data_IF_038391958399
#
_entry.id   IF_038391958399
#
_cell.length_a   1.000
_cell.length_b   1.000
_cell.length_c   1.000
_cell.angle_alpha   90.00
_cell.angle_beta   90.00
_cell.angle_gamma   90.00
#
_symmetry.space_group_name_H-M   'P 1'
#
loop_
_entity.id
_entity.type
_entity.pdbx_description
1 polymer ?
#
# COMPACT_ATOMS: atom_id res chain seq x y z
N UNK A 1 13.40 -29.22 2.95
CA UNK A 1 13.44 -28.56 1.53
C UNK A 1 13.57 -27.72 1.59
N UNK A 2 14.35 -26.60 0.72
CA UNK A 2 14.50 -25.50 0.49
C UNK A 2 14.02 -24.92 -0.13
N UNK A 3 12.89 -23.77 0.23
CA UNK A 3 11.87 -23.30 -0.48
C UNK A 3 12.39 -22.18 -1.30
N UNK A 4 12.61 -21.74 -2.93
CA UNK A 4 13.07 -21.07 -3.08
C UNK A 4 12.27 -19.13 -2.98
N UNK A 5 13.26 -18.47 -2.69
CA UNK A 5 12.77 -17.38 -1.99
C UNK A 5 11.37 -16.17 -2.44
N UNK A 6 11.71 -16.55 -4.10
CA UNK A 6 10.27 -16.23 -4.57
C UNK A 6 9.26 -17.14 -5.25
N UNK A 7 8.68 -18.13 -4.71
CA UNK A 7 7.63 -18.71 -5.25
C UNK A 7 6.30 -18.50 -4.31
N UNK A 8 4.95 -19.15 -4.91
CA UNK A 8 3.53 -18.63 -4.44
C UNK A 8 3.44 -19.36 -3.16
N UNK A 9 4.20 -19.93 -2.22
CA UNK A 9 3.45 -20.13 -1.15
C UNK A 9 4.59 -19.45 -0.19
N UNK A 10 5.30 -19.43 -0.24
CA UNK A 10 6.17 -17.93 0.46
C UNK A 10 5.91 -16.64 0.60
N UNK A 11 5.69 -16.39 -0.63
CA UNK A 11 4.71 -15.30 -0.55
C UNK A 11 2.62 -15.50 -0.11
N UNK A 12 2.24 -16.36 0.03
CA UNK A 12 1.07 -16.55 0.30
C UNK A 12 1.40 -16.66 2.37
N UNK A 13 2.48 -17.38 2.37
CA UNK A 13 3.05 -17.22 4.00
C UNK A 13 3.31 -16.46 4.38
N UNK A 14 3.88 -15.33 3.85
CA UNK A 14 4.31 -13.93 4.35
C UNK A 14 2.99 -12.48 4.21
N UNK A 15 1.78 -13.10 3.28
CA UNK A 15 0.74 -12.47 3.14
C UNK A 15 -0.15 -12.42 4.44
N UNK A 16 -0.31 -13.99 4.96
CA UNK A 16 -0.82 -14.67 6.35
C UNK A 16 -0.67 -14.42 7.09
N UNK A 17 0.90 -14.08 7.84
CA UNK A 17 1.99 -13.51 8.88
C UNK A 17 2.06 -12.43 9.24
N UNK A 18 1.32 -11.65 8.01
CA UNK A 18 1.59 -10.13 7.80
C UNK A 18 0.03 -9.53 8.46
N UNK A 19 -1.10 -10.45 7.51
CA UNK A 19 -2.32 -10.22 8.38
C UNK A 19 -2.31 -10.99 9.71
N UNK A 20 -2.04 -12.06 10.26
CA UNK A 20 -1.80 -12.47 11.42
C UNK A 20 -1.55 -11.28 12.27
N UNK A 21 -0.68 -10.88 12.20
CA UNK A 21 0.19 -10.19 13.25
C UNK A 21 -0.38 -8.59 13.44
N UNK A 22 -1.53 -8.42 12.63
CA UNK A 22 -1.84 -7.14 12.31
C UNK A 22 -1.33 -5.84 12.30
N UNK A 23 0.24 -6.39 12.24
CA UNK A 23 1.52 -4.71 12.49
C UNK A 23 0.83 -4.21 11.65
N UNK A 24 0.92 -2.40 11.60
CA UNK A 24 0.65 -1.67 11.48
C UNK A 24 1.81 -0.75 10.86
N UNK A 25 2.55 -0.98 9.09
CA UNK A 25 4.05 -0.12 8.86
C UNK A 25 3.37 0.86 8.73
N UNK A 26 4.30 1.99 9.06
CA UNK A 26 4.23 3.38 8.67
C UNK A 26 5.47 3.21 7.78
N UNK A 27 4.63 4.26 6.60
CA UNK A 27 6.07 4.42 5.44
C UNK A 27 6.09 5.91 5.05
N UNK A 28 7.25 6.46 4.64
CA UNK A 28 7.16 7.81 3.48
C UNK A 28 7.56 7.18 2.28
N UNK A 29 6.85 7.71 1.50
CA UNK A 29 7.01 7.82 0.07
C UNK A 29 8.13 9.03 -0.23
N UNK A 30 9.48 8.87 -0.32
CA UNK A 30 10.32 9.38 -0.91
C UNK A 30 9.76 10.25 -2.13
N UNK A 31 9.10 9.44 -3.33
CA UNK A 31 8.52 9.99 -4.57
C UNK A 31 7.61 11.20 -4.55
N UNK A 32 6.48 11.01 -3.70
CA UNK A 32 5.45 11.56 -3.48
C UNK A 32 5.57 12.61 -2.61
N UNK A 33 6.27 12.53 -1.62
CA UNK A 33 6.59 13.37 0.09
C UNK A 33 5.30 12.85 0.40
N UNK A 34 4.75 11.60 0.79
CA UNK A 34 3.73 11.98 1.62
C UNK A 34 4.52 10.65 2.51
N UNK A 35 3.10 10.74 3.91
CA UNK A 35 3.71 9.05 4.47
C UNK A 35 2.01 8.68 4.92
N UNK A 36 1.96 7.61 4.83
CA UNK A 36 0.74 6.56 5.28
C UNK A 36 1.49 5.20 5.55
N UNK A 37 -0.16 4.65 6.56
CA UNK A 37 -0.11 3.93 7.25
C UNK A 37 -0.21 2.28 6.23
N UNK A 38 0.39 1.39 6.02
CA UNK A 38 0.21 0.13 5.63
C UNK A 38 -0.51 -0.91 6.39
N UNK A 39 -0.85 -1.73 6.21
CA UNK A 39 -1.48 -3.00 7.17
C UNK A 39 -1.95 -3.92 5.73
N UNK A 40 -1.96 -5.72 6.20
CA UNK A 40 -2.84 -6.46 5.84
C UNK A 40 -3.94 -6.73 6.44
N UNK A 41 -5.26 -6.97 6.02
CA UNK A 41 -6.52 -7.32 6.30
C UNK A 41 -7.25 -8.45 5.27
N UNK A 42 -8.40 -8.91 5.62
CA UNK A 42 -8.69 -10.01 5.47
C UNK A 42 -9.40 -9.51 4.23
N UNK A 43 -9.65 -9.92 2.90
CA UNK A 43 -10.72 -9.47 1.90
C UNK A 43 -12.18 -9.82 2.50
N UNK A 44 -12.62 -8.20 2.00
CA UNK A 44 -14.44 -8.28 2.50
C UNK A 44 -14.80 -9.24 1.09
N UNK A 45 -16.20 -10.14 1.74
CA UNK A 45 -17.16 -11.24 0.85
C UNK A 45 -17.46 -10.38 -0.42
N UNK A 46 -17.63 -9.06 -0.47
CA UNK A 46 -18.91 -7.82 -1.08
C UNK A 46 -17.33 -8.06 -2.08
N UNK A 47 -15.91 -7.73 -1.94
CA UNK A 47 -15.44 -7.76 -3.28
C UNK A 47 -15.32 -9.03 -3.97
N UNK A 48 -15.05 -10.19 -3.81
CA UNK A 48 -15.08 -11.38 -4.49
C UNK A 48 -16.60 -11.35 -5.35
N UNK A 49 -17.85 -10.97 -5.27
CA UNK A 49 -19.00 -10.60 -5.70
C UNK A 49 -19.11 -9.68 -6.82
N UNK A 50 -18.41 -8.51 -6.49
CA UNK A 50 -18.15 -7.07 -7.07
C UNK A 50 -17.12 -7.38 -8.24
N UNK A 51 -15.93 -8.01 -7.72
CA UNK A 51 -14.87 -7.58 -8.44
C UNK A 51 -14.26 -9.22 -9.25
N UNK A 52 -14.99 -9.92 -8.70
CA UNK A 52 -14.45 -11.20 -8.70
C UNK A 52 -12.87 -11.76 -8.21
N UNK A 53 -12.41 -10.99 -7.35
CA UNK A 53 -11.00 -10.49 -6.04
C UNK A 53 -11.25 -12.02 -5.38
N UNK A 54 -10.36 -12.89 -5.83
CA UNK A 54 -10.07 -13.96 -5.14
C UNK A 54 -9.09 -14.26 -3.87
N UNK A 55 -8.06 -12.79 -4.27
CA UNK A 55 -7.44 -12.37 -3.24
C UNK A 55 -7.86 -12.59 -1.47
N UNK A 56 -7.15 -13.54 -0.37
CA UNK A 56 -7.63 -13.97 0.79
C UNK A 56 -7.20 -12.44 1.83
N UNK A 57 -6.05 -11.83 1.17
CA UNK A 57 -5.61 -10.72 2.18
C UNK A 57 -5.31 -9.61 1.55
N UNK A 58 -6.04 -8.28 1.74
CA UNK A 58 -5.12 -7.19 0.63
C UNK A 58 -4.33 -6.53 1.35
N UNK A 59 -3.85 -5.74 0.63
CA UNK A 59 -3.09 -4.55 1.36
C UNK A 59 -3.80 -3.39 1.15
N UNK A 60 -4.23 -2.71 2.98
CA UNK A 60 -5.23 -1.57 3.18
C UNK A 60 -3.78 -0.42 3.30
N UNK A 61 -3.92 0.51 2.97
CA UNK A 61 -3.28 1.98 3.05
C UNK A 61 -4.42 3.20 4.36
N UNK A 62 -3.91 3.57 5.06
CA UNK A 62 -4.76 4.79 5.98
C UNK A 62 -3.82 5.63 6.42
N UNK A 63 -4.36 6.84 6.96
CA UNK A 63 -3.32 7.56 7.67
C UNK A 63 -2.55 8.74 6.72
N UNK A 64 -3.08 8.49 5.85
CA UNK A 64 -2.34 9.55 4.33
C UNK A 64 -1.68 10.96 5.41
N UNK A 65 -1.06 11.52 5.11
CA UNK A 65 -0.50 12.62 5.61
C UNK A 65 1.10 13.37 4.09
N UNK A 66 -0.03 14.56 4.00
CA UNK A 66 0.74 15.51 2.65
C UNK A 66 1.73 16.77 3.90
N UNK A 67 2.88 16.20 3.38
CA UNK A 67 3.91 17.66 3.96
C UNK A 67 4.55 17.80 3.10
N UNK A 68 4.03 18.78 2.48
CA UNK A 68 4.90 19.53 1.31
C UNK A 68 4.74 20.73 1.86
N UNK A 69 6.07 21.23 1.83
CA UNK A 69 6.73 22.92 2.15
C UNK A 69 7.36 23.46 0.49
N UNK A 70 6.78 24.56 0.19
CA UNK A 70 7.18 25.01 -0.88
C UNK A 70 8.45 25.36 -1.03
N UNK A 71 9.32 25.40 -0.22
CA UNK A 71 10.57 25.85 0.38
C UNK A 71 11.55 24.95 -0.30
N UNK A 72 11.89 24.07 -0.85
CA UNK A 72 12.61 23.14 -1.95
C UNK A 72 12.01 23.00 -3.13
N UNK A 73 13.34 22.27 -4.11
CA UNK A 73 12.89 22.33 -5.37
C UNK A 73 12.33 20.70 -5.08
N UNK A 74 13.21 19.78 -4.29
CA UNK A 74 12.48 18.58 -3.64
C UNK A 74 11.02 18.12 -3.62
N UNK A 75 10.53 19.18 -2.69
CA UNK A 75 9.24 19.30 -2.24
C UNK A 75 8.03 19.94 -3.17
N UNK A 76 8.65 20.58 -3.56
CA UNK A 76 8.11 21.13 -5.36
C UNK A 76 7.74 20.14 -6.20
N UNK A 77 8.75 19.33 -6.86
CA UNK A 77 8.91 18.17 -7.68
C UNK A 77 7.89 16.84 -6.78
N UNK A 78 7.96 16.62 -5.67
CA UNK A 78 6.85 15.59 -4.99
C UNK A 78 5.70 15.95 -4.51
N UNK A 79 5.46 17.39 -4.59
CA UNK A 79 3.68 17.85 -4.71
C UNK A 79 3.12 17.88 -6.34
N UNK A 80 4.00 18.10 -7.16
CA UNK A 80 3.60 18.04 -8.38
C UNK A 80 3.49 16.73 -8.92
N UNK A 81 4.00 15.43 -8.24
CA UNK A 81 3.64 13.96 -8.62
C UNK A 81 2.79 13.49 -7.98
N UNK A 82 2.63 14.43 -6.60
CA UNK A 82 1.36 13.93 -5.67
C UNK A 82 0.14 14.68 -6.80
N UNK A 83 0.15 15.43 -7.18
CA UNK A 83 -1.21 16.18 -7.60
C UNK A 83 -1.21 15.35 -9.07
N UNK A 84 -0.42 14.83 -9.91
CA UNK A 84 -0.73 14.16 -10.51
C UNK A 84 -1.33 12.58 -10.32
N UNK A 85 -0.95 11.96 -9.76
CA UNK A 85 -1.38 10.64 -8.90
C UNK A 85 -2.54 10.89 -8.60
N UNK A 86 -3.00 12.09 -8.16
CA UNK A 86 -4.61 12.35 -7.51
C UNK A 86 -5.25 12.24 -8.69
N UNK A 87 -4.67 13.33 -10.15
CA UNK A 87 -5.60 13.36 -11.14
C UNK A 87 -5.89 12.09 -12.17
N UNK A 88 -4.58 11.37 -11.73
CA UNK A 88 -4.97 9.65 -12.75
C UNK A 88 -6.16 8.91 -12.07
N UNK A 89 -6.02 9.26 -10.41
CA UNK A 89 -7.12 8.25 -10.52
C UNK A 89 -8.55 8.74 -9.61
N UNK A 90 -8.84 9.10 -10.98
CA UNK A 90 -10.28 9.45 -10.89
C UNK A 90 -10.76 8.29 -11.18
N UNK A 91 -11.79 8.12 -9.13
CA UNK A 91 -12.32 7.06 -8.91
C UNK A 91 -14.21 7.30 -9.73
#
# INVERSE_FOLDING_TARGET
>A
MTVSPNNRISHATRLFDAWASSTTKHVYSNRLGISYDTRYVANIPKNLDTYNDQCMYRKRFDNFNTVHSDTSSLSIRQQKRFERACRSNNL
#
